data_IF_815042653261
#
_entry.id   IF_815042653261
#
_cell.length_a   1.000
_cell.length_b   1.000
_cell.length_c   1.000
_cell.angle_alpha   90.00
_cell.angle_beta   90.00
_cell.angle_gamma   90.00
#
_symmetry.space_group_name_H-M   'P 1'
#
loop_
_entity.id
_entity.type
_entity.pdbx_description
1 polymer ?
#
# COMPACT_ATOMS: atom_id res chain seq x y z
N UNK A 1 2.78 -36.58 7.86
CA UNK A 1 3.71 -34.99 8.43
C UNK A 1 3.03 -34.04 7.83
N UNK A 2 2.92 -34.05 6.41
CA UNK A 2 2.01 -32.76 5.81
C UNK A 2 0.84 -32.76 6.51
N UNK A 3 -0.17 -33.28 6.68
CA UNK A 3 -1.16 -32.74 7.97
C UNK A 3 -0.78 -32.09 9.22
N UNK A 4 -0.14 -32.45 9.64
CA UNK A 4 1.09 -31.93 10.81
C UNK A 4 1.22 -30.33 10.57
N UNK A 5 2.20 -30.42 9.68
CA UNK A 5 2.38 -28.47 9.30
C UNK A 5 1.60 -27.79 9.03
N UNK A 6 0.29 -28.11 8.09
CA UNK A 6 -0.59 -27.90 7.35
C UNK A 6 -1.32 -26.99 9.19
N UNK A 7 -1.76 -28.06 9.93
CA UNK A 7 -2.42 -27.45 11.18
C UNK A 7 -1.36 -26.27 12.09
N UNK A 8 -0.16 -26.59 12.42
CA UNK A 8 0.73 -25.23 13.06
C UNK A 8 0.54 -24.44 11.86
N UNK A 9 0.93 -24.18 10.38
CA UNK A 9 0.65 -23.21 10.06
C UNK A 9 -0.89 -22.50 10.02
N UNK A 10 -1.79 -23.11 10.37
CA UNK A 10 -3.32 -22.48 10.39
C UNK A 10 -2.76 -21.80 11.86
N UNK A 11 -2.63 -22.37 13.19
CA UNK A 11 -2.72 -21.81 14.53
C UNK A 11 -1.66 -20.90 14.29
N UNK A 12 -0.47 -20.56 13.07
CA UNK A 12 0.31 -19.81 13.81
C UNK A 12 -0.34 -18.46 12.73
N UNK A 13 -0.89 -18.44 11.46
CA UNK A 13 -1.34 -17.53 11.23
C UNK A 13 -2.50 -17.35 12.10
N UNK A 14 -3.48 -17.59 12.90
CA UNK A 14 -4.64 -17.29 13.74
C UNK A 14 -3.34 -16.64 15.05
N UNK A 15 -2.29 -16.79 15.67
CA UNK A 15 -1.84 -16.37 16.51
C UNK A 15 -1.04 -14.84 15.88
N UNK A 16 -0.64 -15.10 14.51
CA UNK A 16 -0.21 -13.75 13.98
C UNK A 16 -1.60 -12.82 13.56
N UNK A 17 -2.97 -12.61 13.72
CA UNK A 17 -4.33 -12.40 13.21
C UNK A 17 -4.09 -11.96 14.75
N UNK A 18 -4.46 -12.29 15.58
CA UNK A 18 -4.75 -11.58 17.10
C UNK A 18 -3.42 -11.06 17.75
N UNK A 19 -2.22 -10.82 16.94
CA UNK A 19 -1.11 -9.59 17.02
C UNK A 19 0.20 -10.49 18.07
N UNK A 20 -0.45 -11.83 18.36
CA UNK A 20 0.84 -12.77 19.05
C UNK A 20 1.66 -13.40 18.81
N UNK A 21 2.51 -12.31 18.14
CA UNK A 21 3.76 -12.52 17.05
C UNK A 21 5.00 -13.54 17.65
N UNK A 22 5.18 -13.44 18.96
CA UNK A 22 5.95 -14.33 19.31
C UNK A 22 5.51 -16.14 19.32
N UNK A 23 4.03 -16.21 19.93
CA UNK A 23 3.61 -17.29 19.81
C UNK A 23 3.59 -17.81 18.05
N UNK A 24 3.55 -16.92 17.30
CA UNK A 24 2.99 -17.18 16.05
C UNK A 24 4.76 -17.76 15.28
N UNK A 25 5.71 -16.94 15.51
CA UNK A 25 6.94 -17.06 15.18
C UNK A 25 7.38 -19.03 16.24
N UNK A 26 6.91 -19.24 17.50
CA UNK A 26 7.56 -20.28 17.50
C UNK A 26 6.83 -21.31 16.79
N UNK A 27 5.45 -21.51 16.80
CA UNK A 27 4.75 -22.46 15.96
C UNK A 27 5.32 -22.93 14.59
N UNK A 28 6.01 -21.20 13.64
CA UNK A 28 6.45 -21.70 12.53
C UNK A 28 8.09 -21.98 12.91
N UNK A 29 8.82 -22.06 14.06
CA UNK A 29 9.94 -22.39 14.15
C UNK A 29 9.90 -24.02 14.41
N UNK A 30 8.67 -24.38 14.96
CA UNK A 30 8.72 -25.48 14.64
C UNK A 30 8.40 -26.44 13.26
N UNK A 31 7.65 -25.70 12.48
CA UNK A 31 7.17 -26.18 11.14
C UNK A 31 8.73 -26.03 10.43
N UNK A 32 9.55 -25.25 10.42
CA UNK A 32 10.81 -25.35 10.01
C UNK A 32 12.00 -26.10 10.74
N UNK A 33 11.98 -26.63 11.76
CA UNK A 33 12.85 -27.34 12.36
C UNK A 33 12.61 -28.91 11.82
N UNK A 34 10.81 -28.99 11.67
CA UNK A 34 10.57 -30.56 10.82
C UNK A 34 11.58 -30.54 9.97
N UNK A 35 11.68 -29.57 8.74
CA UNK A 35 12.46 -29.85 7.87
C UNK A 35 11.55 -29.66 6.32
N UNK A 36 10.39 -28.77 6.76
CA UNK A 36 9.53 -28.13 6.35
C UNK A 36 9.61 -27.01 5.90
N UNK A 37 10.69 -26.35 5.15
CA UNK A 37 10.98 -25.12 5.14
C UNK A 37 10.43 -24.33 3.72
N UNK A 38 9.23 -24.03 3.98
CA UNK A 38 8.65 -22.96 2.48
C UNK A 38 8.93 -21.34 2.84
N UNK A 39 8.80 -20.98 1.75
CA UNK A 39 9.11 -19.48 1.54
C UNK A 39 8.09 -18.56 2.42
N UNK A 40 6.52 -19.40 2.28
CA UNK A 40 5.88 -18.44 3.53
C UNK A 40 5.65 -18.20 4.75
N UNK A 41 6.35 -19.63 5.28
CA UNK A 41 6.92 -19.98 6.70
C UNK A 41 7.95 -18.70 6.92
N UNK A 42 8.86 -18.95 5.97
CA UNK A 42 9.94 -17.40 6.46
C UNK A 42 9.75 -16.42 6.15
N UNK A 43 8.70 -16.05 5.43
CA UNK A 43 8.42 -14.49 4.89
C UNK A 43 7.07 -14.02 6.20
N UNK A 44 6.15 -15.44 7.35
CA UNK A 44 5.78 -14.92 8.26
C UNK A 44 6.54 -14.77 9.22
N UNK A 45 7.78 -15.31 9.73
CA UNK A 45 8.42 -15.31 10.36
C UNK A 45 8.90 -14.10 10.23
N UNK A 46 9.77 -13.74 9.17
CA UNK A 46 10.23 -12.31 8.81
C UNK A 46 9.18 -10.97 9.35
N UNK A 47 7.81 -11.05 8.72
CA UNK A 47 7.00 -10.12 8.63
C UNK A 47 6.48 -10.05 10.61
N UNK A 48 7.09 -10.90 11.21
CA UNK A 48 6.29 -11.48 12.79
C UNK A 48 7.78 -10.59 13.39
N UNK A 49 8.59 -10.95 13.14
CA UNK A 49 9.58 -10.24 13.34
C UNK A 49 9.94 -8.51 13.18
N UNK A 50 10.05 -8.25 12.47
CA UNK A 50 9.91 -6.69 11.72
C UNK A 50 8.62 -6.08 12.67
N UNK A 51 7.29 -6.68 13.07
CA UNK A 51 6.21 -6.01 13.80
C UNK A 51 6.91 -6.10 15.40
N UNK A 52 7.93 -6.69 15.69
CA UNK A 52 8.49 -6.87 17.20
C UNK A 52 9.56 -5.99 17.08
N UNK A 53 10.01 -5.38 15.78
CA UNK A 53 10.99 -4.56 15.66
C UNK A 53 12.50 -5.16 15.91
N UNK A 54 12.27 -6.19 14.87
CA UNK A 54 13.67 -6.90 15.24
C UNK A 54 14.03 -7.10 13.96
N UNK A 55 14.06 -5.98 13.17
CA UNK A 55 14.56 -5.98 11.92
C UNK A 55 15.49 -6.44 11.19
N UNK A 56 17.02 -6.57 11.57
CA UNK A 56 17.97 -7.46 11.04
C UNK A 56 17.64 -9.01 11.00
N UNK A 57 16.83 -9.27 12.11
CA UNK A 57 16.50 -10.82 12.07
C UNK A 57 15.15 -11.39 10.91
N UNK A 58 14.40 -10.35 10.68
CA UNK A 58 13.44 -9.78 9.98
C UNK A 58 13.91 -10.41 8.33
N UNK A 59 15.13 -9.25 8.32
CA UNK A 59 15.99 -9.67 7.02
C UNK A 59 16.26 -10.63 7.02
N UNK A 60 16.85 -11.32 7.69
CA UNK A 60 17.36 -12.94 7.73
C UNK A 60 16.56 -13.88 7.01
N UNK A 61 15.40 -13.73 7.48
CA UNK A 61 14.40 -14.52 6.72
C UNK A 61 13.72 -14.30 5.82
N UNK A 62 13.45 -12.93 5.45
CA UNK A 62 13.51 -12.33 3.85
C UNK A 62 14.07 -13.11 2.84
N UNK A 63 15.65 -12.83 3.37
CA UNK A 63 16.70 -14.01 2.52
C UNK A 63 16.23 -15.05 1.90
N UNK A 64 16.12 -15.85 3.16
CA UNK A 64 15.33 -17.42 3.35
C UNK A 64 13.91 -17.49 2.59
N UNK A 65 13.17 -16.54 2.65
CA UNK A 65 11.94 -16.90 1.62
C UNK A 65 12.39 -16.84 0.19
N UNK A 66 13.46 -15.80 -0.32
CA UNK A 66 13.52 -15.34 -1.59
C UNK A 66 14.72 -16.18 -2.26
N UNK A 67 15.42 -17.09 -0.76
CA UNK A 67 16.39 -18.29 -1.53
C UNK A 67 15.61 -19.19 -2.33
N UNK A 68 13.98 -19.82 -1.49
CA UNK A 68 13.26 -20.74 -2.08
C UNK A 68 12.30 -19.90 -2.52
N UNK A 69 12.03 -19.25 -2.90
CA UNK A 69 11.38 -18.60 -4.32
C UNK A 69 11.79 -17.07 -4.63
N UNK A 70 12.66 -16.55 -5.49
CA UNK A 70 13.25 -15.53 -6.14
C UNK A 70 12.83 -14.41 -6.19
N UNK A 71 11.00 -14.93 -6.63
CA UNK A 71 10.08 -13.79 -6.92
C UNK A 71 8.86 -13.23 -6.05
N UNK A 72 8.86 -13.83 -5.14
CA UNK A 72 8.05 -13.94 -3.57
C UNK A 72 8.33 -12.35 -3.25
N UNK A 73 6.86 -11.66 -4.20
CA UNK A 73 6.48 -10.26 -3.65
C UNK A 73 6.45 -9.67 -2.63
N UNK A 74 5.50 -10.22 -1.89
CA UNK A 74 5.25 -10.02 -0.64
C UNK A 74 6.41 -10.19 0.09
N UNK A 75 7.72 -11.02 -0.23
CA UNK A 75 9.07 -11.39 0.94
C UNK A 75 9.92 -9.77 -0.03
N UNK A 76 9.83 -9.82 -1.20
CA UNK A 76 10.46 -8.53 -1.55
C UNK A 76 9.83 -7.02 -1.47
N UNK A 77 8.69 -6.59 -1.30
CA UNK A 77 8.15 -5.50 -0.76
C UNK A 77 8.82 -5.46 0.76
N UNK A 78 8.48 -6.64 1.76
CA UNK A 78 8.85 -6.43 3.23
C UNK A 78 9.91 -6.68 3.45
N UNK A 79 10.78 -6.92 2.42
CA UNK A 79 12.26 -6.52 2.41
C UNK A 79 13.04 -5.12 2.33
N UNK A 80 11.55 -4.21 1.27
CA UNK A 80 12.07 -3.33 0.84
C UNK A 80 11.82 -2.19 1.95
N UNK A 81 10.95 -2.24 2.75
CA UNK A 81 10.31 -1.62 3.83
C UNK A 81 11.31 -1.75 4.97
N UNK A 82 11.83 -2.97 5.50
CA UNK A 82 12.52 -2.83 6.17
C UNK A 82 13.57 -2.02 6.28
N UNK A 83 14.47 -2.85 5.18
CA UNK A 83 15.91 -2.14 4.51
C UNK A 83 15.40 -0.28 4.58
N UNK A 84 14.14 0.30 4.12
CA UNK A 84 14.11 1.43 3.96
C UNK A 84 13.90 2.19 6.02
N UNK A 85 13.39 1.36 6.70
CA UNK A 85 12.85 1.96 7.82
C UNK A 85 14.20 1.92 8.76
N UNK A 86 15.36 0.95 8.07
CA UNK A 86 16.95 0.87 8.43
C UNK A 86 17.90 1.96 7.97
N UNK A 87 17.45 2.89 6.96
CA UNK A 87 18.16 3.86 6.53
C UNK A 87 19.10 3.25 5.30
N UNK A 88 19.01 1.88 5.25
CA UNK A 88 19.51 1.04 3.70
C UNK A 88 18.97 1.18 2.25
N UNK A 89 18.88 2.26 1.83
CA UNK A 89 18.17 2.73 0.75
C UNK A 89 18.39 2.11 -0.38
N UNK A 90 19.74 1.59 -0.67
CA UNK A 90 20.30 1.21 -1.72
C UNK A 90 19.60 -0.24 -1.74
N UNK A 91 19.98 -0.98 -1.00
CA UNK A 91 19.07 -1.99 -0.92
C UNK A 91 18.13 -2.20 -0.87
N UNK A 92 17.09 -1.33 -0.30
CA UNK A 92 15.44 -0.82 -0.40
C UNK A 92 15.18 -1.26 -2.12
N UNK A 93 15.28 0.00 -2.42
CA UNK A 93 15.57 0.34 -3.67
C UNK A 93 16.04 -1.23 -5.28
N UNK A 94 16.73 -1.91 -4.62
CA UNK A 94 17.04 -3.03 -5.30
C UNK A 94 16.02 -3.81 -4.65
N UNK A 95 15.77 -4.09 -4.29
CA UNK A 95 14.42 -4.90 -3.62
C UNK A 95 12.94 -4.59 -3.92
N UNK A 96 12.46 -2.97 -4.50
CA UNK A 96 11.52 -2.96 -4.60
C UNK A 96 11.60 -2.83 -6.27
N UNK A 97 13.02 -2.59 -7.35
CA UNK A 97 12.96 -3.46 -8.47
C UNK A 97 12.63 -4.62 -8.57
N UNK A 98 13.41 -5.71 -7.99
CA UNK A 98 12.90 -7.02 -8.03
C UNK A 98 11.78 -7.25 -8.19
N UNK A 99 11.00 -6.48 -6.88
CA UNK A 99 9.76 -6.70 -6.59
C UNK A 99 8.81 -6.31 -8.18
N UNK A 100 8.94 -5.07 -8.59
CA UNK A 100 8.48 -4.45 -10.02
C UNK A 100 8.41 -5.63 -10.98
N UNK A 101 9.90 -6.56 -11.06
CA UNK A 101 10.11 -6.85 -12.30
C UNK A 101 9.50 -8.69 -12.17
N UNK A 102 9.17 -9.01 -10.78
CA UNK A 102 8.57 -10.26 -10.62
C UNK A 102 7.08 -10.02 -10.72
N UNK A 103 6.39 -8.80 -10.91
CA UNK A 103 4.84 -8.68 -11.51
C UNK A 103 4.83 -8.63 -12.90
N UNK A 104 3.84 -9.20 -13.65
CA UNK A 104 3.91 -9.93 -14.98
C UNK A 104 3.31 -8.08 -15.74
N UNK A 105 4.55 -7.65 -17.34
CA UNK A 105 4.16 -6.87 -17.53
C UNK A 105 2.35 -6.71 -18.11
N UNK A 106 1.69 -5.51 -17.83
CA UNK A 106 0.66 -5.29 -18.70
C UNK A 106 0.57 -6.12 -20.29
N UNK A 107 -0.61 -6.80 -20.33
CA UNK A 107 -1.24 -7.85 -21.68
C UNK A 107 -1.95 -7.14 -22.00
N UNK A 108 -2.65 -6.44 -23.02
CA UNK A 108 -3.61 -6.73 -23.37
C UNK A 108 -4.21 -7.77 -23.94
N UNK A 109 -5.42 -7.71 -23.05
CA UNK A 109 -6.30 -9.03 -23.32
C UNK A 109 -6.08 -10.31 -22.77
N UNK A 110 -5.68 -9.61 -21.44
CA UNK A 110 -6.09 -11.05 -19.97
C UNK A 110 -7.85 -10.75 -19.65
N UNK A 111 -7.92 -12.15 -19.24
CA UNK A 111 -8.98 -12.23 -18.50
C UNK A 111 -9.18 -11.79 -17.04
N UNK A 112 -10.41 -10.54 -17.18
CA UNK A 112 -10.84 -9.95 -16.89
C UNK A 112 -10.52 -10.24 -14.79
N UNK A 113 -10.47 -11.83 -14.24
CA UNK A 113 -10.08 -12.12 -13.08
C UNK A 113 -8.60 -11.89 -13.00
N UNK A 114 -7.55 -12.15 -14.06
CA UNK A 114 -6.33 -12.42 -13.42
C UNK A 114 -5.70 -10.56 -14.08
N UNK A 115 -6.13 -9.58 -14.63
CA UNK A 115 -5.84 -8.63 -14.97
C UNK A 115 -6.67 -7.45 -13.58
N UNK A 116 -7.27 -8.17 -12.86
CA UNK A 116 -7.98 -7.59 -11.36
C UNK A 116 -6.70 -8.05 -10.44
N UNK A 117 -5.98 -9.23 -10.37
CA UNK A 117 -5.52 -9.69 -9.96
C UNK A 117 -4.07 -9.14 -9.89
N UNK A 118 -3.39 -8.54 -11.11
CA UNK A 118 -2.14 -8.09 -11.26
C UNK A 118 -2.58 -6.73 -10.99
N UNK A 119 -3.61 -5.58 -11.15
CA UNK A 119 -3.51 -4.60 -10.37
C UNK A 119 -3.32 -4.60 -9.02
N UNK A 120 -4.41 -5.24 -8.48
CA UNK A 120 -3.86 -5.70 -6.84
C UNK A 120 -2.33 -5.30 -6.42
N UNK A 121 -1.59 -6.59 -7.19
CA UNK A 121 -0.02 -6.69 -7.14
C UNK A 121 0.53 -5.24 -7.38
N UNK A 122 0.40 -4.66 -8.74
CA UNK A 122 1.00 -3.44 -8.50
C UNK A 122 0.64 -2.06 -7.63
N UNK A 123 -0.82 -2.14 -7.08
CA UNK A 123 -1.63 -1.61 -5.84
C UNK A 123 -0.58 -1.60 -4.59
N UNK A 124 -0.48 -3.19 -4.16
CA UNK A 124 0.08 -3.47 -2.60
C UNK A 124 1.67 -2.89 -3.14
N UNK A 125 2.41 -2.80 -4.27
CA UNK A 125 3.54 -2.37 -4.46
C UNK A 125 3.75 -0.90 -4.44
N UNK A 126 2.93 -0.31 -5.15
CA UNK A 126 2.74 1.04 -5.29
C UNK A 126 2.41 1.91 -3.93
N UNK A 127 1.87 0.93 -2.86
CA UNK A 127 1.66 1.34 -1.18
C UNK A 127 2.81 0.88 -0.67
N UNK A 128 3.50 -0.34 -0.54
CA UNK A 128 5.39 0.16 -0.30
C UNK A 128 6.01 1.38 -0.74
N UNK A 129 5.80 1.33 -1.85
CA UNK A 129 6.90 2.75 -2.61
C UNK A 129 6.18 4.08 -1.67
N UNK A 130 5.16 4.04 -1.35
CA UNK A 130 4.47 5.39 -0.74
C UNK A 130 5.29 5.53 0.49
N UNK A 131 4.56 4.42 1.57
CA UNK A 131 5.63 4.17 2.77
C UNK A 131 7.03 4.32 2.94
N UNK A 132 7.33 3.90 2.14
CA UNK A 132 8.98 4.22 2.15
C UNK A 132 9.45 5.63 1.35
N UNK A 133 8.81 6.38 1.29
CA UNK A 133 8.84 7.48 0.76
C UNK A 133 9.21 7.89 -0.50
N UNK A 134 8.84 7.18 -1.70
CA UNK A 134 9.41 7.05 -3.24
C UNK A 134 7.95 7.50 -3.86
N UNK A 135 7.55 8.79 -3.28
CA UNK A 135 6.08 8.60 -4.27
C UNK A 135 6.20 8.82 -5.65
N UNK A 136 7.35 9.05 -6.34
CA UNK A 136 7.08 9.05 -8.15
C UNK A 136 7.01 7.50 -8.57
N UNK A 137 7.49 6.65 -7.63
CA UNK A 137 7.59 5.23 -8.04
C UNK A 137 5.94 4.95 -7.61
N UNK A 138 5.34 5.15 -6.13
CA UNK A 138 4.01 4.48 -6.23
C UNK A 138 3.15 5.24 -7.45
N UNK A 139 3.35 6.47 -7.71
CA UNK A 139 2.54 6.86 -8.84
C UNK A 139 2.63 5.96 -9.73
N UNK A 140 4.04 5.68 -10.04
CA UNK A 140 4.03 4.40 -11.48
C UNK A 140 3.69 3.48 -11.45
N UNK A 141 3.34 2.64 -10.24
CA UNK A 141 2.93 1.38 -10.02
C UNK A 141 1.21 1.60 -9.88
N UNK A 142 0.59 2.39 -9.66
CA UNK A 142 -1.00 3.02 -9.53
C UNK A 142 -0.96 3.30 -11.06
N UNK A 143 -0.42 3.58 -12.10
CA UNK A 143 -0.69 3.99 -13.12
C UNK A 143 -0.93 2.74 -13.68
N UNK A 144 0.08 1.82 -13.65
CA UNK A 144 -0.46 0.18 -14.27
C UNK A 144 -0.64 -0.68 -13.68
N UNK A 145 -1.77 -0.51 -12.53
CA UNK A 145 -2.93 -1.17 -11.94
C UNK A 145 -4.23 -0.74 -12.35
N UNK A 146 -4.25 0.90 -12.84
CA UNK A 146 -5.33 1.48 -13.50
C UNK A 146 -5.11 1.44 -15.05
N UNK A 147 -4.00 0.91 -15.62
CA UNK A 147 -3.69 0.23 -17.16
C UNK A 147 -4.78 -1.03 -17.45
N UNK A 148 -4.37 -1.86 -16.41
CA UNK A 148 -4.93 -3.17 -16.00
C UNK A 148 -6.55 -3.26 -15.48
N UNK A 149 -6.95 -2.47 -15.08
CA UNK A 149 -8.36 -2.09 -14.45
C UNK A 149 -8.63 -0.31 -14.41
N UNK A 150 -8.99 0.06 -15.52
CA UNK A 150 -9.32 1.67 -15.66
C UNK A 150 -10.34 2.09 -14.62
N UNK A 151 -11.45 0.87 -14.24
CA UNK A 151 -12.78 1.04 -13.42
C UNK A 151 -12.33 1.07 -11.93
N UNK A 152 -11.18 1.31 -11.74
CA UNK A 152 -11.10 0.63 -10.11
C UNK A 152 -10.62 2.05 -9.18
N UNK A 153 -11.84 2.60 -9.11
CA UNK A 153 -11.89 3.64 -8.31
C UNK A 153 -11.22 4.57 -6.94
N UNK A 154 -11.39 3.29 -6.35
CA UNK A 154 -10.36 3.36 -4.90
C UNK A 154 -8.83 3.23 -5.52
N UNK A 155 -8.23 2.73 -6.12
CA UNK A 155 -7.31 2.69 -6.93
C UNK A 155 -6.38 4.01 -7.17
N UNK A 156 -7.30 4.80 -8.11
CA UNK A 156 -7.34 6.12 -8.51
C UNK A 156 -7.55 7.28 -7.35
N UNK A 157 -8.02 6.67 -6.24
CA UNK A 157 -8.48 7.87 -5.08
C UNK A 157 -7.02 7.90 -4.67
N UNK A 158 -6.88 6.66 -3.97
CA UNK A 158 -5.27 6.03 -3.69
C UNK A 158 -3.86 6.90 -4.25
N UNK A 159 -3.81 6.94 -5.85
CA UNK A 159 -2.96 7.13 -6.46
C UNK A 159 -3.04 9.01 -6.42
N UNK A 160 -4.08 9.40 -6.53
CA UNK A 160 -4.21 11.05 -6.24
C UNK A 160 -3.78 11.65 -4.81
N UNK A 161 -4.06 10.56 -3.73
CA UNK A 161 -3.51 11.20 -2.53
C UNK A 161 -2.18 11.29 -2.52
N UNK A 162 -1.44 10.04 -3.33
CA UNK A 162 0.30 10.18 -3.23
C UNK A 162 0.73 11.37 -4.41
N UNK A 163 -0.26 11.79 -4.98
CA UNK A 163 0.36 12.59 -5.82
C UNK A 163 0.22 14.41 -5.39
N UNK A 164 -0.69 13.99 -4.06
CA UNK A 164 -0.90 15.48 -3.11
C UNK A 164 0.34 15.67 -2.01
N UNK A 165 0.84 14.44 -1.66
CA UNK A 165 1.92 14.34 -0.88
C UNK A 165 3.45 14.45 -1.74
N UNK A 166 3.16 14.40 -3.16
CA UNK A 166 4.42 14.37 -4.16
C UNK A 166 4.72 15.67 -4.95
N UNK A 167 3.45 16.80 -3.81
CA UNK A 167 3.04 17.91 -4.45
C UNK A 167 2.65 18.35 -5.94
N UNK A 168 1.98 17.30 -6.36
CA UNK A 168 1.27 17.20 -7.91
C UNK A 168 -0.08 17.39 -7.68
N UNK A 169 -0.73 18.71 -6.94
CA UNK A 169 -2.12 19.37 -6.99
C UNK A 169 -2.80 19.08 -7.77
N UNK A 170 -2.10 19.66 -9.27
CA UNK A 170 -3.28 19.51 -10.28
C UNK A 170 -3.61 18.39 -11.01
N UNK A 171 -2.67 17.37 -10.93
CA UNK A 171 -2.76 16.18 -11.44
C UNK A 171 -3.59 15.07 -10.72
N UNK A 172 -3.53 15.54 -9.12
CA UNK A 172 -4.33 15.13 -7.98
C UNK A 172 -5.97 15.24 -8.21
N UNK A 173 -5.92 16.63 -8.89
CA UNK A 173 -7.56 16.97 -8.97
C UNK A 173 -8.33 16.46 -10.04
N UNK A 174 -7.44 16.33 -11.14
CA UNK A 174 -7.48 15.41 -12.68
C UNK A 174 -8.55 14.38 -11.79
N UNK A 175 -7.31 13.33 -11.32
CA UNK A 175 -7.57 12.61 -11.15
C UNK A 175 -8.80 12.47 -10.09
N UNK A 176 -8.74 12.99 -9.11
CA UNK A 176 -10.18 13.10 -7.92
C UNK A 176 -11.32 13.06 -8.78
N UNK A 177 -11.34 14.52 -9.39
CA UNK A 177 -12.57 14.85 -10.58
C UNK A 177 -13.27 13.30 -11.48
N UNK A 178 -12.31 12.86 -11.57
CA UNK A 178 -12.49 11.45 -12.48
C UNK A 178 -12.99 10.20 -11.47
N UNK A 179 -12.83 10.06 -10.35
CA UNK A 179 -13.44 9.40 -9.17
C UNK A 179 -14.66 9.74 -8.78
N UNK A 180 -14.88 11.02 -8.59
CA UNK A 180 -16.23 11.80 -8.11
C UNK A 180 -17.17 11.53 -9.13
N UNK A 181 -16.60 11.44 -10.53
CA UNK A 181 -17.66 11.62 -11.72
C UNK A 181 -18.43 9.88 -11.87
N UNK A 182 -17.37 8.96 -11.45
CA UNK A 182 -17.85 7.52 -11.24
C UNK A 182 -18.34 7.56 -9.66
N UNK A 183 -18.33 8.27 -8.75
CA UNK A 183 -18.61 7.92 -7.31
C UNK A 183 -18.78 9.51 -6.32
N UNK A 184 -19.77 9.97 -7.20
CA UNK A 184 -20.40 11.07 -6.36
C UNK A 184 -20.68 11.81 -4.91
N UNK A 185 -20.67 10.27 -4.26
CA UNK A 185 -20.82 10.35 -2.54
C UNK A 185 -19.52 10.27 -2.00
N UNK A 186 -18.46 9.74 -2.66
CA UNK A 186 -17.08 9.31 -2.36
C UNK A 186 -16.49 10.80 -1.62
N UNK A 187 -17.10 10.49 0.07
CA UNK A 187 -16.45 11.79 0.70
C UNK A 187 -15.68 11.96 1.20
N UNK A 188 -14.59 11.18 1.77
CA UNK A 188 -12.64 11.33 1.14
C UNK A 188 -12.40 11.66 -0.07
N UNK A 189 -12.77 11.38 -1.74
CA UNK A 189 -12.17 11.60 -2.66
C UNK A 189 -12.51 13.65 -2.65
N UNK A 190 -14.06 13.38 -2.18
CA UNK A 190 -14.21 15.30 -1.83
C UNK A 190 -13.80 16.11 -1.09
N UNK A 191 -13.24 15.48 0.09
CA UNK A 191 -12.27 16.33 0.91
C UNK A 191 -10.65 16.57 0.30
N UNK A 192 -10.40 15.45 -0.11
CA UNK A 192 -9.05 15.31 -1.06
C UNK A 192 -8.75 16.58 -2.22
N UNK A 193 -9.89 16.26 -2.97
CA UNK A 193 -10.32 17.49 -4.34
C UNK A 193 -10.05 18.65 -3.86
N UNK A 194 -11.10 19.34 -2.36
CA UNK A 194 -10.74 20.09 -1.99
C UNK A 194 -8.85 21.15 -1.65
N UNK A 195 -8.47 19.83 -1.17
CA UNK A 195 -6.89 20.10 -0.80
C UNK A 195 -6.46 19.96 -2.05
N UNK A 196 -6.40 19.46 -2.96
CA UNK A 196 -6.07 20.01 -4.39
C UNK A 196 -6.10 21.15 -4.65
N UNK A 197 -7.52 21.73 -4.83
CA UNK A 197 -7.71 22.99 -4.78
C UNK A 197 -6.83 23.75 -4.36
N UNK A 198 -6.72 23.03 -2.85
CA UNK A 198 -6.00 24.70 -1.53
C UNK A 198 -4.54 24.55 -2.19
N UNK A 199 -3.84 23.75 -2.33
CA UNK A 199 -2.49 23.08 -2.89
C UNK A 199 -2.08 23.91 -3.92
N UNK A 200 -3.01 24.28 -5.10
CA UNK A 200 -2.96 24.81 -6.55
C UNK A 200 -3.04 26.00 -6.19
N UNK A 201 -3.44 26.75 -5.08
CA UNK A 201 -3.78 28.08 -4.75
C UNK A 201 -4.69 28.41 -5.26
N UNK A 202 -5.62 27.86 -5.63
CA UNK A 202 -7.35 27.91 -5.66
C UNK A 202 -8.50 27.58 -4.35
N UNK A 203 -8.24 28.69 -3.56
CA UNK A 203 -8.69 28.86 -2.25
C UNK A 203 -9.93 29.19 -1.85
N UNK A 204 -11.05 29.79 -3.37
CA UNK A 204 -11.95 29.42 -3.83
C UNK A 204 -12.81 28.23 -3.88
N UNK A 205 -12.26 28.21 -4.95
CA UNK A 205 -12.48 26.53 -5.10
C UNK A 205 -12.68 25.52 -4.01
N UNK A 206 -11.51 25.18 -3.00
CA UNK A 206 -11.31 24.80 -2.01
C UNK A 206 -12.65 24.92 -1.12
N UNK A 207 -12.90 25.88 -0.41
CA UNK A 207 -14.10 26.56 0.23
C UNK A 207 -15.20 26.25 -0.30
N UNK A 208 -15.63 26.01 -1.51
CA UNK A 208 -16.74 25.60 -2.19
C UNK A 208 -16.73 24.29 -2.07
N UNK A 209 -15.84 23.51 -2.58
CA UNK A 209 -16.13 21.61 -2.43
C UNK A 209 -16.09 21.39 -1.15
N UNK A 210 -15.43 22.03 0.02
CA UNK A 210 -15.36 21.95 1.27
C UNK A 210 -16.99 22.35 1.91
N UNK A 211 -17.60 23.44 1.65
CA UNK A 211 -19.11 23.70 1.81
C UNK A 211 -19.95 22.69 1.73
N UNK A 212 -19.77 22.41 0.28
CA UNK A 212 -20.45 21.18 -0.64
C UNK A 212 -20.81 19.56 0.05
N UNK A 213 -19.70 19.71 0.76
CA UNK A 213 -19.29 18.44 1.55
C UNK A 213 -19.65 18.40 2.45
N UNK A 214 -19.78 19.52 3.47
CA UNK A 214 -20.16 19.78 5.02
C UNK A 214 -21.80 19.70 5.03
N UNK A 215 -22.30 20.19 3.48
CA UNK A 215 -23.50 20.28 3.75
C UNK A 215 -24.33 18.97 3.19
N UNK A 216 -23.63 17.94 2.99
CA UNK A 216 -23.91 16.41 3.03
C UNK A 216 -23.62 15.72 4.16
N UNK A 217 -22.14 15.68 4.72
CA UNK A 217 -21.83 15.37 5.82
C UNK A 217 -21.47 16.33 7.03
N UNK A 218 -22.49 17.11 7.36
CA UNK A 218 -21.95 17.49 8.46
C UNK A 218 -20.95 17.95 9.84
N UNK A 219 -20.89 15.88 9.98
CA UNK A 219 -19.98 15.74 11.12
C UNK A 219 -18.95 15.22 10.47
N UNK A 220 -18.09 15.79 9.14
CA UNK A 220 -16.66 15.40 9.05
C UNK A 220 -15.43 16.65 9.71
N UNK A 221 -15.05 15.94 10.34
CA UNK A 221 -13.89 16.88 11.19
C UNK A 221 -13.38 17.37 10.66
N UNK A 222 -12.31 16.43 9.62
CA UNK A 222 -11.37 16.49 8.74
C UNK A 222 -11.89 18.14 7.51
N UNK A 223 -13.11 18.10 6.85
CA UNK A 223 -13.54 19.05 6.46
C UNK A 223 -13.61 20.15 7.00
N UNK A 224 -14.17 20.28 8.65
CA UNK A 224 -14.15 21.36 9.29
C UNK A 224 -12.94 22.39 9.61
N UNK A 225 -11.81 21.08 9.59
CA UNK A 225 -10.58 21.44 10.24
C UNK A 225 -9.97 22.52 8.87
N UNK A 226 -10.16 22.31 7.72
CA UNK A 226 -9.37 22.61 6.19
C UNK A 226 -10.30 23.78 5.79
N UNK A 227 -11.52 24.15 6.51
CA UNK A 227 -12.25 25.21 6.30
C UNK A 227 -11.67 26.06 7.45
N UNK A 228 -11.34 26.23 8.75
CA UNK A 228 -10.64 26.80 9.84
C UNK A 228 -9.62 27.32 9.24
N UNK A 229 -8.70 26.67 8.55
CA UNK A 229 -7.60 27.19 8.50
C UNK A 229 -7.65 28.04 7.34
N UNK A 230 -8.53 27.70 6.11
CA UNK A 230 -8.36 28.52 5.34
C UNK A 230 -8.93 29.88 5.26
N UNK A 231 -9.77 30.20 6.59
CA UNK A 231 -10.52 31.34 7.54
C UNK A 231 -8.86 32.09 8.42
N UNK A 232 -7.95 31.42 8.90
CA UNK A 232 -7.10 31.86 8.66
C UNK A 232 -6.12 32.58 8.17
N UNK A 233 -5.55 31.82 7.12
CA UNK A 233 -5.06 32.53 6.04
C UNK A 233 -5.07 33.25 5.19
N UNK A 234 -6.35 34.14 4.98
CA UNK A 234 -7.09 35.16 4.88
C UNK A 234 -7.25 36.31 5.43
N UNK A 235 -6.65 35.86 6.40
CA UNK A 235 -6.98 37.72 7.61
C UNK A 235 -5.62 38.27 7.47
#
# INVERSE_FOLDING_TARGET
>A
MAGQTERLLGRARDRFTVQDYYGAIYLLEEIVASGSAFADVHHLIGVSLSLLGRSEEALVQFRRALELNPRYLEALIHQGLVLSELGRSRESEESFRRAADSVAPSAAGLPAPVAARLANQHAELADAYAEAGALARAIDQYARALELGPGFQDLRYRMARVMLEAGRPLEAREALEEVLRARPNFVDAEAALGLAHFLSGDGVGARDVWRSCLARRPENARVEAYLAMLGRSGA
#
